data_IF_207285582915
#
_entry.id   IF_207285582915
#
_cell.length_a   1.000
_cell.length_b   1.000
_cell.length_c   1.000
_cell.angle_alpha   90.00
_cell.angle_beta   90.00
_cell.angle_gamma   90.00
#
_symmetry.space_group_name_H-M   'P 1'
#
loop_
_entity.id
_entity.type
_entity.pdbx_description
1 polymer ?
#
# COMPACT_ATOMS: atom_id res chain seq x y z
N UNK A 1 -1.15 -15.22 11.50
CA UNK A 1 -0.24 -15.01 12.67
C UNK A 1 -1.62 -14.21 13.64
N UNK A 2 -1.16 -13.83 15.00
CA UNK A 2 -2.11 -12.81 15.90
C UNK A 2 -1.64 -11.57 16.12
N UNK A 3 -2.62 -10.97 15.98
CA UNK A 3 -3.10 -9.20 15.57
C UNK A 3 -1.50 -8.67 17.07
N UNK A 4 -1.60 -9.18 18.14
CA UNK A 4 -0.67 -8.68 18.97
C UNK A 4 0.75 -8.97 18.33
N UNK A 5 0.69 -10.34 18.13
CA UNK A 5 2.34 -10.64 17.82
C UNK A 5 2.63 -9.77 16.08
N UNK A 6 1.73 -9.68 15.32
CA UNK A 6 2.18 -8.32 14.09
C UNK A 6 2.60 -7.38 14.69
N UNK A 7 2.07 -7.26 15.47
CA UNK A 7 2.42 -5.53 15.94
C UNK A 7 3.56 -5.16 16.92
N UNK A 8 4.01 -6.30 17.73
CA UNK A 8 5.52 -6.42 17.93
C UNK A 8 6.01 -6.62 17.16
N UNK A 9 5.81 -7.44 16.08
CA UNK A 9 6.80 -7.47 15.09
C UNK A 9 7.20 -5.92 13.90
N UNK A 10 6.13 -5.36 14.08
CA UNK A 10 5.97 -4.19 13.48
C UNK A 10 7.00 -3.34 14.08
N UNK A 11 6.99 -3.03 15.14
CA UNK A 11 7.37 -1.83 15.86
C UNK A 11 8.98 -2.30 15.99
N UNK A 12 9.20 -3.66 15.91
CA UNK A 12 10.51 -4.13 15.81
C UNK A 12 11.38 -3.53 14.84
N UNK A 13 10.50 -3.74 13.80
CA UNK A 13 11.18 -3.52 12.25
C UNK A 13 11.59 -2.21 12.45
N UNK A 14 10.50 -1.25 12.63
CA UNK A 14 10.74 0.00 11.86
C UNK A 14 11.12 0.79 13.25
N UNK A 15 11.72 0.30 14.47
CA UNK A 15 11.71 1.14 15.70
C UNK A 15 13.51 1.99 14.99
N UNK A 16 13.20 3.10 15.59
CA UNK A 16 13.96 4.11 15.28
C UNK A 16 13.77 5.03 14.24
N UNK A 17 12.99 4.45 13.17
CA UNK A 17 12.99 4.86 12.23
C UNK A 17 12.02 6.01 11.67
N UNK A 18 12.09 7.02 11.18
CA UNK A 18 11.11 7.91 10.73
C UNK A 18 10.93 8.43 9.42
N UNK A 19 9.85 7.59 8.90
CA UNK A 19 9.92 7.87 7.57
C UNK A 19 9.06 8.59 6.96
N UNK A 20 8.31 9.77 7.81
CA UNK A 20 7.82 10.74 7.36
C UNK A 20 9.28 11.79 7.33
N UNK A 21 9.63 12.01 7.85
CA UNK A 21 11.22 13.01 7.78
C UNK A 21 12.08 12.17 6.86
N UNK A 22 12.06 10.99 6.80
CA UNK A 22 12.94 10.50 5.82
C UNK A 22 12.03 11.51 3.97
N UNK A 23 10.75 11.08 3.65
CA UNK A 23 9.82 11.95 2.43
C UNK A 23 9.73 13.23 2.59
N UNK A 24 9.87 14.03 3.86
CA UNK A 24 10.20 15.31 3.91
C UNK A 24 11.35 15.51 3.28
N UNK A 25 12.58 15.31 3.42
CA UNK A 25 14.25 15.22 3.41
C UNK A 25 14.01 15.04 2.15
N UNK A 26 14.11 13.86 1.34
CA UNK A 26 13.82 13.81 -0.27
C UNK A 26 12.93 14.95 -0.92
N UNK A 27 11.61 15.21 -0.46
CA UNK A 27 11.46 16.17 -1.39
C UNK A 27 12.06 17.50 -0.80
N UNK A 28 12.37 18.22 0.25
CA UNK A 28 13.07 19.29 0.02
C UNK A 28 14.35 19.31 -0.73
N UNK A 29 14.83 18.54 -0.68
CA UNK A 29 16.42 18.34 -1.31
C UNK A 29 15.88 18.29 -2.79
N UNK A 30 14.90 17.63 -3.47
CA UNK A 30 14.69 18.09 -4.96
C UNK A 30 13.46 18.96 -5.17
N UNK A 31 13.50 19.50 -4.05
CA UNK A 31 12.95 21.24 -4.81
C UNK A 31 10.91 20.38 -5.39
N UNK A 32 10.65 19.18 -4.89
CA UNK A 32 9.22 18.70 -4.83
C UNK A 32 8.79 19.60 -4.05
N UNK A 33 7.60 20.74 -4.31
CA UNK A 33 7.02 21.18 -3.53
C UNK A 33 5.48 20.50 -4.08
N UNK A 34 5.51 19.13 -4.78
CA UNK A 34 4.31 18.47 -4.67
C UNK A 34 3.50 17.71 -3.69
N UNK A 35 2.48 17.88 -3.51
CA UNK A 35 1.82 17.36 -2.14
C UNK A 35 1.67 16.36 -1.85
N UNK A 36 1.93 15.44 -3.44
CA UNK A 36 1.64 14.16 -3.29
C UNK A 36 2.51 13.14 -3.02
N UNK A 37 3.75 13.53 -2.61
CA UNK A 37 4.73 12.63 -1.61
C UNK A 37 4.19 13.49 0.05
N UNK A 38 3.37 13.87 0.25
CA UNK A 38 2.68 13.96 1.73
C UNK A 38 2.73 12.65 2.33
N UNK A 39 3.59 11.86 2.81
CA UNK A 39 3.98 10.99 3.87
C UNK A 39 2.60 10.55 4.85
N UNK A 40 2.09 9.61 5.01
CA UNK A 40 1.17 9.46 5.95
C UNK A 40 0.81 7.90 5.86
N UNK A 41 1.55 7.36 7.58
CA UNK A 41 1.44 5.98 7.55
C UNK A 41 0.25 5.55 7.83
N UNK A 42 -0.07 4.09 7.68
CA UNK A 42 -1.58 3.56 8.29
C UNK A 42 -1.10 3.06 9.33
N UNK A 43 -1.92 3.20 10.34
CA UNK A 43 -1.89 2.53 12.29
C UNK A 43 -2.19 1.28 11.96
N UNK A 44 -1.32 -0.10 11.81
CA UNK A 44 -1.13 -1.59 11.64
C UNK A 44 -2.58 -1.94 12.11
N UNK A 45 -3.18 -1.85 13.46
CA UNK A 45 -4.42 -2.39 13.79
C UNK A 45 -5.32 -1.55 13.20
N UNK A 46 -5.45 -0.31 12.74
CA UNK A 46 -6.72 0.00 11.97
C UNK A 46 -6.58 -0.39 10.45
N UNK A 47 -5.37 -0.75 9.84
CA UNK A 47 -5.24 -1.44 8.27
C UNK A 47 -5.66 -2.65 8.29
N UNK A 48 -5.90 -3.47 9.23
CA UNK A 48 -5.91 -5.01 9.65
C UNK A 48 -7.69 -5.05 9.40
N UNK A 49 -8.03 -4.08 10.07
CA UNK A 49 -10.05 -3.70 10.07
C UNK A 49 -10.39 -3.39 8.35
N UNK A 50 -9.32 -2.60 7.89
CA UNK A 50 -9.89 -2.20 5.94
C UNK A 50 -9.48 -3.82 5.56
N UNK A 51 -8.21 -4.76 5.76
CA UNK A 51 -8.28 -6.25 5.24
C UNK A 51 -9.60 -7.21 5.50
N UNK A 52 -10.11 -6.77 6.57
CA UNK A 52 -11.10 -7.82 7.21
C UNK A 52 -12.30 -7.68 6.06
N UNK A 53 -12.61 -6.44 5.79
CA UNK A 53 -13.27 -5.80 4.79
C UNK A 53 -13.38 -6.72 3.72
N UNK A 54 -12.18 -6.85 2.61
CA UNK A 54 -11.51 -7.89 1.78
C UNK A 54 -11.41 -8.98 2.10
N UNK A 55 -11.78 -10.28 0.99
CA UNK A 55 -11.63 -11.52 0.79
C UNK A 55 -10.67 -11.71 0.25
N UNK A 56 -9.66 -12.58 1.29
CA UNK A 56 -8.21 -13.15 0.91
C UNK A 56 -8.20 -14.34 0.30
N UNK A 57 -7.50 -14.67 -0.45
CA UNK A 57 -7.21 -16.23 -0.47
C UNK A 57 -5.75 -16.63 -0.75
N UNK A 58 -5.38 -17.76 -0.68
CA UNK A 58 -4.22 -18.17 -0.34
C UNK A 58 -3.30 -18.16 -2.04
N UNK A 59 -4.11 -17.49 -3.06
CA UNK A 59 -3.81 -17.58 -4.11
C UNK A 59 -3.71 -15.54 -4.57
N UNK A 60 -4.13 -15.08 -3.80
CA UNK A 60 -4.43 -13.57 -4.27
C UNK A 60 -2.82 -12.93 -4.20
N UNK A 61 -2.70 -11.77 -5.26
CA UNK A 61 -1.94 -10.93 -5.25
C UNK A 61 -2.31 -9.67 -5.01
N UNK A 62 -1.23 -8.92 -4.46
CA UNK A 62 -1.68 -7.91 -3.39
C UNK A 62 -0.70 -6.50 -3.80
N UNK A 63 -1.00 -5.61 -4.81
CA UNK A 63 -0.40 -4.69 -4.70
C UNK A 63 -0.76 -2.95 -3.60
N UNK A 64 0.68 -2.51 -3.58
CA UNK A 64 0.73 -1.31 -2.87
C UNK A 64 1.37 -0.65 -3.53
N UNK A 65 0.57 0.68 -4.30
CA UNK A 65 1.14 1.67 -5.03
C UNK A 65 1.00 2.82 -4.22
N UNK A 66 2.36 3.72 -3.97
CA UNK A 66 3.45 4.41 -3.16
C UNK A 66 3.10 3.52 -1.77
N UNK A 67 3.83 2.63 -2.13
CA UNK A 67 4.14 1.55 -0.93
C UNK A 67 4.81 2.20 0.61
N UNK A 68 5.72 3.46 0.39
CA UNK A 68 6.50 3.95 1.59
C UNK A 68 7.64 3.01 1.70
N UNK A 69 7.57 2.88 3.55
CA UNK A 69 8.19 2.36 4.20
C UNK A 69 7.98 0.81 3.78
N UNK A 70 6.79 0.98 3.21
CA UNK A 70 6.54 -0.77 3.00
C UNK A 70 5.82 -1.64 4.21
N UNK A 71 4.82 -1.00 5.42
CA UNK A 71 4.66 -0.82 6.77
C UNK A 71 3.22 -1.58 6.23
N UNK A 72 2.32 -1.19 5.18
CA UNK A 72 0.69 -1.73 4.95
C UNK A 72 1.28 -2.99 3.93
N UNK A 73 2.44 -3.33 3.24
CA UNK A 73 2.88 -4.68 2.37
C UNK A 73 3.23 -5.37 3.61
N UNK A 74 4.23 -5.14 4.74
CA UNK A 74 4.33 -6.50 5.16
C UNK A 74 3.27 -6.21 6.05
N UNK A 75 2.54 -5.55 6.79
CA UNK A 75 1.05 -5.60 7.53
C UNK A 75 0.44 -7.22 6.99
N UNK A 76 -0.13 -6.60 5.80
CA UNK A 76 -0.83 -7.60 4.86
C UNK A 76 -0.44 -8.75 4.51
N UNK A 77 0.85 -9.09 4.40
CA UNK A 77 1.72 -10.00 4.40
C UNK A 77 1.13 -11.33 5.85
N UNK A 78 1.74 -10.43 6.42
CA UNK A 78 1.78 -10.95 7.99
C UNK A 78 0.62 -11.44 8.41
N UNK A 79 -0.59 -10.53 8.37
CA UNK A 79 -2.03 -10.40 8.97
C UNK A 79 -3.13 -11.45 8.11
N UNK A 80 -3.09 -12.06 6.53
CA UNK A 80 -3.61 -11.97 5.25
C UNK A 80 -3.01 -13.30 4.73
N UNK A 81 -1.64 -13.67 5.01
CA UNK A 81 -0.89 -14.26 4.32
C UNK A 81 -1.25 -14.91 3.08
N UNK A 82 -0.81 -13.73 1.96
CA UNK A 82 -1.41 -14.14 0.37
C UNK A 82 -0.02 -14.67 -0.64
N UNK A 83 -0.79 -15.39 -1.67
CA UNK A 83 0.38 -15.51 -2.31
C UNK A 83 1.59 -14.71 -2.67
N UNK A 84 1.26 -13.40 -2.74
CA UNK A 84 2.18 -12.57 -3.06
C UNK A 84 1.74 -10.99 -2.85
N UNK A 85 2.83 -10.05 -2.23
CA UNK A 85 2.38 -8.73 -2.01
C UNK A 85 3.62 -8.00 -2.34
N UNK A 86 3.64 -6.57 -3.02
CA UNK A 86 4.19 -5.79 -3.91
C UNK A 86 4.03 -4.40 -3.69
N UNK A 87 5.32 -3.53 -3.19
CA UNK A 87 5.12 -2.54 -2.96
C UNK A 87 5.78 -1.59 -3.89
N UNK A 88 5.27 -0.81 -4.83
CA UNK A 88 6.19 -0.04 -5.53
C UNK A 88 5.92 1.33 -4.78
N UNK A 89 7.19 2.26 -4.81
CA UNK A 89 7.58 3.28 -4.09
C UNK A 89 8.11 3.94 -5.26
N UNK A 90 8.31 5.60 -5.23
CA UNK A 90 8.97 6.51 -5.99
C UNK A 90 10.27 6.71 -5.07
N UNK A 91 10.11 7.06 -3.76
CA UNK A 91 11.43 7.54 -3.11
C UNK A 91 12.33 6.42 -2.52
N UNK A 92 13.67 6.69 -3.50
CA UNK A 92 14.58 5.30 -3.09
C UNK A 92 14.95 5.34 -1.30
N UNK A 93 14.83 6.35 -0.97
CA UNK A 93 15.08 6.12 0.83
C UNK A 93 14.15 5.65 1.63
N UNK A 94 13.15 5.51 1.21
CA UNK A 94 12.17 4.56 1.58
C UNK A 94 11.47 3.45 1.03
N UNK A 95 12.38 3.03 -0.16
CA UNK A 95 12.41 1.47 -0.69
C UNK A 95 13.55 0.73 0.18
N UNK A 96 14.58 1.66 0.28
CA UNK A 96 15.71 1.16 1.31
C UNK A 96 15.49 0.72 2.80
N UNK A 97 14.47 1.81 3.18
CA UNK A 97 13.70 1.41 4.59
C UNK A 97 12.99 0.32 4.41
N UNK A 98 12.44 -0.23 3.37
CA UNK A 98 11.27 -1.37 2.99
C UNK A 98 11.82 -2.83 2.88
N UNK A 99 12.90 -2.35 1.94
CA UNK A 99 13.87 -3.91 2.04
C UNK A 99 14.59 -4.37 3.42
N UNK A 100 15.24 -3.16 3.84
CA UNK A 100 15.61 -3.60 5.34
C UNK A 100 14.70 -4.04 6.37
N UNK A 101 13.74 -3.59 5.96
CA UNK A 101 12.28 -4.30 7.37
C UNK A 101 12.12 -5.22 6.86
N UNK A 102 11.92 -5.93 5.24
CA UNK A 102 12.29 -7.28 5.01
C UNK A 102 12.90 -8.22 5.07
N UNK A 103 14.19 -7.87 4.99
CA UNK A 103 15.09 -8.34 5.44
C UNK A 103 15.19 -9.20 6.75
N UNK A 104 15.00 -8.22 8.06
CA UNK A 104 15.00 -8.41 8.81
C UNK A 104 13.65 -9.03 9.70
N UNK A 105 12.73 -8.99 8.78
CA UNK A 105 11.64 -9.89 8.90
C UNK A 105 11.96 -11.74 8.70
N UNK A 106 12.47 -12.01 7.28
CA UNK A 106 12.91 -12.49 6.86
C UNK A 106 14.04 -13.80 8.20
N UNK A 107 14.62 -13.00 8.15
CA UNK A 107 15.75 -13.29 9.20
C UNK A 107 14.92 -13.86 10.71
N UNK A 108 13.95 -13.01 11.09
CA UNK A 108 13.29 -13.60 12.14
C UNK A 108 12.22 -14.89 11.97
N UNK A 109 12.04 -15.02 10.78
CA UNK A 109 11.15 -15.70 10.42
C UNK A 109 12.06 -17.04 9.91
N UNK A 110 13.02 -16.93 9.58
CA UNK A 110 14.18 -17.91 9.28
C UNK A 110 13.45 -18.31 7.96
N UNK A 111 12.82 -17.61 6.49
CA UNK A 111 12.44 -17.68 5.57
C UNK A 111 12.36 -16.56 4.70
N UNK A 112 12.45 -16.88 3.22
CA UNK A 112 12.15 -16.16 2.29
C UNK A 112 10.68 -15.71 2.41
N UNK A 113 10.38 -14.22 2.20
CA UNK A 113 8.82 -14.02 2.00
C UNK A 113 8.39 -13.57 0.24
N UNK A 114 7.43 -14.00 0.14
CA UNK A 114 6.69 -13.34 -1.53
C UNK A 114 6.47 -12.03 -1.19
N UNK A 115 6.97 -10.99 -0.84
CA UNK A 115 7.30 -9.80 -0.44
C UNK A 115 7.98 -9.22 -1.48
N UNK A 116 7.53 -8.51 -2.17
CA UNK A 116 8.47 -7.44 -3.47
C UNK A 116 8.37 -6.20 -3.38
N UNK A 117 9.95 -5.07 -2.98
CA UNK A 117 9.57 -3.45 -2.85
C UNK A 117 10.52 -3.11 -4.48
N UNK A 118 9.80 -2.55 -5.06
CA UNK A 118 10.14 -2.53 -6.41
C UNK A 118 10.27 -0.36 -6.17
N UNK A 119 11.59 0.14 -6.66
CA UNK A 119 11.98 1.60 -6.66
C UNK A 119 11.04 1.89 -7.86
N UNK A 120 10.59 2.83 -8.29
CA UNK A 120 10.00 3.48 -9.21
C UNK A 120 8.76 4.50 -9.11
N UNK A 121 8.28 4.49 -10.73
CA UNK A 121 7.30 5.55 -10.42
C UNK A 121 6.15 4.86 -11.19
N UNK A 122 5.11 4.44 -9.87
CA UNK A 122 3.96 3.72 -10.66
C UNK A 122 3.04 3.74 -12.21
N UNK A 123 3.60 5.42 -12.62
CA UNK A 123 3.43 5.32 -14.13
C UNK A 123 4.09 4.39 -15.16
N UNK A 124 5.29 3.51 -14.69
CA UNK A 124 5.94 3.03 -15.45
C UNK A 124 5.94 1.26 -15.08
N UNK A 125 4.86 0.79 -14.46
CA UNK A 125 4.87 -0.81 -14.09
C UNK A 125 3.41 -0.74 -13.91
N UNK A 126 3.24 -2.22 -15.16
CA UNK A 126 1.94 -3.01 -14.62
C UNK A 126 1.75 -3.79 -13.33
N UNK A 127 0.77 -3.43 -13.42
CA UNK A 127 0.15 -4.74 -11.82
C UNK A 127 -1.23 -5.32 -12.87
N UNK A 128 -1.29 -5.55 -13.91
CA UNK A 128 -2.97 -6.04 -14.29
C UNK A 128 -2.98 -7.58 -14.18
N UNK A 129 -1.97 -8.00 -12.99
CA UNK A 129 -2.26 -9.56 -12.76
C UNK A 129 -2.90 -9.26 -11.34
N UNK A 130 -2.78 -8.11 -10.64
CA UNK A 130 -3.50 -7.91 -9.26
C UNK A 130 -4.78 -8.45 -9.24
N UNK A 131 -5.03 -9.04 -7.95
CA UNK A 131 -6.37 -9.03 -7.26
C UNK A 131 -6.59 -8.00 -6.06
N UNK A 132 -6.01 -7.64 -5.74
CA UNK A 132 -6.29 -6.23 -4.44
C UNK A 132 -5.37 -5.40 -4.56
N UNK A 133 -5.98 -3.80 -5.11
CA UNK A 133 -4.78 -3.01 -4.81
C UNK A 133 -4.86 -2.19 -3.51
N UNK A 134 -4.02 -1.46 -2.72
CA UNK A 134 -4.36 -0.56 -1.95
C UNK A 134 -3.59 0.98 -2.23
N UNK A 135 -4.29 1.61 -2.71
CA UNK A 135 -3.92 3.17 -2.47
C UNK A 135 -3.89 4.44 -1.89
N UNK A 136 -3.10 5.15 -1.58
CA UNK A 136 -3.20 5.98 0.04
C UNK A 136 -3.21 7.03 -1.15
N UNK A 137 -4.32 7.52 -2.18
CA UNK A 137 -3.86 8.33 -3.09
C UNK A 137 -4.39 9.72 -2.15
N UNK A 138 -4.11 10.46 -0.92
CA UNK A 138 -4.57 11.56 -0.79
C UNK A 138 -3.97 12.63 -1.32
N UNK A 139 -2.53 12.33 -2.13
CA UNK A 139 -1.50 13.44 -2.67
C UNK A 139 -1.16 13.17 -3.53
N UNK A 140 -2.02 12.01 -4.48
CA UNK A 140 -1.43 11.83 -6.05
C UNK A 140 -1.95 13.17 -7.07
N UNK A 141 -1.58 13.60 -7.52
CA UNK A 141 -1.67 14.61 -9.06
C UNK A 141 -3.17 13.84 -9.49
N UNK A 142 -3.30 14.33 -10.67
CA UNK A 142 -4.71 14.23 -11.35
C UNK A 142 -3.93 13.00 -12.83
N UNK A 143 -2.64 13.83 -13.09
CA UNK A 143 -2.28 13.21 -14.08
C UNK A 143 -1.47 11.21 -13.61
N UNK A 144 -1.09 11.49 -12.38
CA UNK A 144 -0.58 9.78 -11.69
C UNK A 144 -2.05 9.12 -11.77
N UNK A 145 -3.17 9.96 -11.09
CA UNK A 145 -4.49 9.19 -11.19
C UNK A 145 -5.29 8.30 -12.14
N UNK A 146 -5.20 9.34 -13.38
CA UNK A 146 -5.19 9.21 -14.86
C UNK A 146 -4.57 8.36 -15.22
N UNK A 147 -3.47 7.78 -14.87
CA UNK A 147 -2.67 6.98 -15.56
C UNK A 147 -3.02 5.69 -14.80
N UNK A 148 -3.52 5.65 -13.29
CA UNK A 148 -3.76 4.46 -12.88
C UNK A 148 -4.76 4.00 -13.01
N UNK A 149 -5.90 4.76 -13.59
CA UNK A 149 -7.47 4.75 -13.73
C UNK A 149 -7.92 3.57 -14.87
N UNK A 150 -6.31 4.22 -16.05
CA UNK A 150 -6.63 3.56 -17.16
C UNK A 150 -5.96 2.06 -16.61
N UNK A 151 -5.18 1.50 -16.01
CA UNK A 151 -4.37 0.58 -15.81
C UNK A 151 -5.35 -0.62 -14.89
N UNK A 152 -5.87 -0.01 -14.33
CA UNK A 152 -7.20 -0.28 -13.59
C UNK A 152 -8.01 -0.79 -14.66
N UNK A 153 -8.39 -0.51 -16.11
CA UNK A 153 -9.26 -1.20 -16.58
C UNK A 153 -9.14 -2.38 -17.71
N UNK A 154 -7.52 -2.83 -17.26
CA UNK A 154 -6.51 -3.88 -17.64
C UNK A 154 -6.84 -5.00 -16.53
N UNK A 155 -7.46 -4.49 -15.27
CA UNK A 155 -6.95 -5.80 -14.37
C UNK A 155 -8.27 -6.60 -14.73
N UNK A 156 -8.60 -7.91 -14.24
CA UNK A 156 -9.71 -8.89 -14.19
C UNK A 156 -11.05 -8.52 -13.35
N UNK A 157 -11.52 -9.45 -14.40
CA UNK A 157 -12.97 -9.13 -13.11
C UNK A 157 -12.82 -9.60 -12.40
N UNK A 158 -13.70 -9.37 -10.93
CA UNK A 158 -13.33 -9.52 -9.45
C UNK A 158 -12.45 -8.75 -8.77
N UNK A 159 -11.42 -8.04 -9.56
CA UNK A 159 -10.09 -7.50 -8.63
C UNK A 159 -11.08 -6.41 -8.36
N UNK A 160 -10.25 -5.82 -6.80
CA UNK A 160 -10.63 -4.87 -6.05
C UNK A 160 -9.48 -3.95 -5.72
N UNK A 161 -10.05 -2.14 -5.00
CA UNK A 161 -8.95 -1.89 -4.94
C UNK A 161 -10.19 -0.75 -3.90
N UNK A 162 -9.15 -1.02 -2.63
CA UNK A 162 -8.93 0.20 -1.76
C UNK A 162 -8.60 1.58 -1.85
N UNK A 163 -8.81 2.18 -2.10
CA UNK A 163 -8.54 3.85 -2.18
C UNK A 163 -8.86 4.55 -1.35
N UNK A 164 -7.61 5.43 -0.76
CA UNK A 164 -7.85 6.42 0.36
C UNK A 164 -7.83 7.91 -0.32
N UNK A 165 -9.21 8.68 0.27
CA UNK A 165 -9.29 10.09 -0.17
C UNK A 165 -9.60 10.21 -1.68
N UNK A 166 -9.51 9.82 -2.82
CA UNK A 166 -9.76 9.82 -4.00
C UNK A 166 -10.96 8.58 -4.12
N UNK A 167 -11.58 8.85 -5.58
CA UNK A 167 -12.52 8.12 -6.41
C UNK A 167 -12.22 7.86 -7.40
N UNK A 168 -12.49 6.19 -7.84
CA UNK A 168 -13.06 5.42 -8.73
C UNK A 168 -14.08 5.95 -10.04
N UNK A 169 -14.05 6.60 -10.86
CA UNK A 169 -15.78 6.39 -11.25
C UNK A 169 -15.42 6.08 -12.50
N UNK A 170 -14.74 5.40 -13.15
CA UNK A 170 -14.52 4.29 -14.55
C UNK A 170 -15.83 3.22 -14.41
N UNK A 171 -16.01 3.10 -15.78
CA UNK A 171 -17.61 1.94 -16.02
C UNK A 171 -16.59 0.88 -15.26
N UNK A 172 -17.60 0.00 -15.46
CA UNK A 172 -17.14 -1.62 -14.88
C UNK A 172 -16.36 -1.53 -13.50
N UNK A 173 -16.47 -0.51 -12.43
CA UNK A 173 -16.10 -0.26 -11.15
C UNK A 173 -17.67 -0.01 -9.90
N UNK A 174 -17.66 -1.01 -9.27
CA UNK A 174 -18.49 -1.20 -8.24
C UNK A 174 -18.03 -0.30 -7.08
N UNK A 175 -18.92 0.45 -6.35
CA UNK A 175 -18.42 0.80 -4.91
C UNK A 175 -19.15 -0.22 -4.25
N UNK A 176 -17.94 -0.83 -3.38
CA UNK A 176 -19.17 -1.74 -2.04
C UNK A 176 -18.89 -1.35 -0.89
N UNK A 177 -18.06 -0.22 -0.50
CA UNK A 177 -17.96 0.16 1.04
C UNK A 177 -17.75 1.78 1.14
N UNK A 178 -18.10 2.32 1.88
CA UNK A 178 -17.24 3.59 2.64
C UNK A 178 -16.92 3.40 4.02
N UNK A 179 -16.00 3.90 4.58
CA UNK A 179 -15.40 3.55 5.61
C UNK A 179 -14.53 4.37 6.12
N UNK A 180 -14.98 5.18 7.45
CA UNK A 180 -13.88 5.94 8.20
C UNK A 180 -12.33 5.93 8.74
N UNK A 181 -11.42 6.11 9.15
CA UNK A 181 -10.23 5.09 9.06
C UNK A 181 -9.38 6.30 9.42
N UNK A 182 -8.25 5.86 11.03
CA UNK A 182 -7.74 6.59 11.11
C UNK A 182 -6.34 6.30 10.97
N UNK A 183 -5.31 7.52 10.60
CA UNK A 183 -3.94 7.42 10.04
C UNK A 183 -3.20 8.38 10.96
N UNK A 184 -1.72 8.14 11.25
CA UNK A 184 -1.10 8.83 11.64
C UNK A 184 -0.96 10.19 11.65
N UNK A 185 -1.64 10.71 10.64
CA UNK A 185 -2.42 12.16 10.36
C UNK A 185 -3.09 12.59 10.66
N UNK A 186 -4.30 12.27 11.37
CA UNK A 186 -5.72 12.73 11.06
C UNK A 186 -6.97 11.03 10.72
N UNK A 187 -7.67 11.54 10.40
CA UNK A 187 -8.91 10.46 10.03
C UNK A 187 -9.32 10.59 8.39
N UNK A 188 -9.23 9.66 7.72
CA UNK A 188 -9.36 9.65 6.12
C UNK A 188 -10.32 9.01 5.88
N UNK A 189 -10.77 8.70 4.67
CA UNK A 189 -12.02 7.79 4.37
C UNK A 189 -11.41 6.71 2.91
N UNK A 190 -11.86 5.21 3.00
CA UNK A 190 -11.24 4.19 2.24
C UNK A 190 -12.35 4.00 2.28
N UNK A 191 -12.18 3.85 0.68
CA UNK A 191 -13.57 3.15 -0.33
C UNK A 191 -12.91 1.99 -1.19
N UNK A 192 -13.71 1.17 -0.99
CA UNK A 192 -13.61 -0.16 -1.37
C UNK A 192 -14.84 -0.27 -3.08
N UNK A 193 -13.76 -0.59 -4.16
CA UNK A 193 -14.59 -0.98 -5.25
C UNK A 193 -13.93 -1.98 -5.74
N UNK A 194 -14.73 -2.57 -6.57
CA UNK A 194 -15.12 -4.38 -7.77
C UNK A 194 -15.21 -4.26 -8.46
N UNK A 195 -14.49 -4.60 -9.25
CA UNK A 195 -14.17 -4.86 -11.03
C UNK A 195 -15.78 -6.22 -11.36
N UNK A 196 -16.24 -5.34 -11.74
CA UNK A 196 -17.70 -5.89 -12.29
C UNK A 196 -17.57 -6.29 -13.73
N UNK A 197 -16.65 -6.06 -14.56
CA UNK A 197 -17.09 -6.58 -16.46
C UNK A 197 -15.45 -6.96 -16.69
#
# INVERSE_FOLDING_TARGET
MDKKEILRILEDLYSGINPLMVSVNYRNAHNITDKSFVYGEIIPEEFMKILDLIEFTPETIFYDLGSGSGKAVITTYLYKNPKKVIGIEYIPDLVEISQKALKKLENLLNTKLPIEFIQGDIRNFEFNDADIIFAHATCFDDELMDNIRKKLQELKRGARIIIITKEINEDGWKLKGVYKFSFSWGEGTARIYEKII
#
